data_IF_183261452055
#
_entry.id   IF_183261452055
#
_cell.length_a   1.000
_cell.length_b   1.000
_cell.length_c   1.000
_cell.angle_alpha   90.00
_cell.angle_beta   90.00
_cell.angle_gamma   90.00
#
_symmetry.space_group_name_H-M   'P 1'
#
loop_
_entity.id
_entity.type
_entity.pdbx_description
1 polymer ?
#
# COMPACT_ATOMS: atom_id res chain seq x y z
N UNK A 1 1.02 -6.95 -8.24
CA UNK A 1 1.16 -6.90 -6.43
C UNK A 1 1.25 -5.49 -5.94
N UNK A 2 1.96 -4.58 -6.34
CA UNK A 2 1.91 -3.05 -5.95
C UNK A 2 1.79 -2.31 -6.99
N UNK A 3 2.55 -2.61 -8.02
CA UNK A 3 2.44 -1.67 -9.01
C UNK A 3 1.79 -2.02 -10.29
N UNK A 4 2.12 -3.02 -11.15
CA UNK A 4 2.10 -3.75 -12.37
C UNK A 4 2.56 -4.14 -13.16
N UNK A 5 2.16 -4.37 -14.64
CA UNK A 5 2.77 -5.10 -15.28
C UNK A 5 2.41 -4.05 -17.14
N UNK A 6 3.61 -4.37 -17.86
CA UNK A 6 4.92 -3.66 -17.60
C UNK A 6 5.65 -2.84 -16.18
N UNK A 7 6.33 -3.49 -15.66
CA UNK A 7 6.76 -2.48 -13.83
C UNK A 7 6.66 -1.23 -14.12
N UNK A 8 7.65 -0.83 -15.21
CA UNK A 8 8.57 0.42 -15.14
C UNK A 8 7.39 1.30 -15.86
N UNK A 9 6.37 1.04 -16.57
CA UNK A 9 5.49 2.14 -17.06
C UNK A 9 4.00 1.90 -16.43
N UNK A 10 4.03 1.13 -15.44
CA UNK A 10 2.94 0.85 -14.34
C UNK A 10 3.50 1.85 -13.20
N UNK A 11 4.84 1.98 -13.00
CA UNK A 11 5.92 2.92 -12.11
C UNK A 11 5.45 4.48 -12.40
N UNK A 12 5.84 4.54 -13.36
CA UNK A 12 5.50 6.08 -14.19
C UNK A 12 3.88 6.33 -13.94
N UNK A 13 3.36 5.57 -14.31
CA UNK A 13 1.34 6.22 -14.33
C UNK A 13 1.15 6.46 -12.82
N UNK A 14 1.55 5.01 -11.96
CA UNK A 14 0.82 5.20 -10.59
C UNK A 14 1.71 6.95 -10.11
N UNK A 15 2.67 7.32 -10.61
CA UNK A 15 3.52 8.61 -10.18
C UNK A 15 3.31 9.98 -10.69
N UNK A 16 2.75 10.05 -12.03
CA UNK A 16 2.13 10.88 -12.63
C UNK A 16 0.64 10.78 -12.13
N UNK A 17 -0.12 9.84 -11.59
CA UNK A 17 -1.47 10.05 -10.72
C UNK A 17 -1.81 10.18 -9.50
N UNK A 18 -0.55 9.87 -8.60
CA UNK A 18 -0.95 10.08 -7.38
C UNK A 18 0.05 11.47 -6.95
N UNK A 19 1.45 12.09 -7.63
CA UNK A 19 1.55 12.91 -7.26
C UNK A 19 2.32 13.30 -6.41
N UNK A 20 2.50 12.38 -5.72
CA UNK A 20 3.51 12.32 -4.15
C UNK A 20 4.05 10.95 -3.93
N UNK A 21 5.39 10.71 -2.99
CA UNK A 21 6.15 10.12 -2.99
C UNK A 21 5.11 9.08 -2.08
N UNK A 22 5.22 7.64 -2.04
CA UNK A 22 4.27 6.90 -0.98
C UNK A 22 4.87 6.09 0.00
N UNK A 23 6.10 6.77 0.66
CA UNK A 23 6.87 6.59 1.81
C UNK A 23 7.02 5.12 2.12
N UNK A 24 6.80 5.01 3.10
CA UNK A 24 7.19 3.81 3.85
C UNK A 24 5.77 2.69 2.14
N UNK A 25 4.73 2.86 2.08
CA UNK A 25 3.48 2.52 1.92
C UNK A 25 4.14 1.50 0.64
N UNK A 26 3.95 -0.01 0.46
CA UNK A 26 4.47 -0.57 -0.57
C UNK A 26 5.88 -0.70 -0.56
N UNK A 27 6.60 -0.19 0.29
CA UNK A 27 8.24 -0.57 0.61
C UNK A 27 8.03 -1.89 1.45
N UNK A 28 9.31 -2.39 1.75
CA UNK A 28 9.88 -3.81 2.96
C UNK A 28 10.11 -3.19 4.07
N UNK A 29 9.82 -3.69 5.15
CA UNK A 29 10.74 -3.73 6.54
C UNK A 29 11.18 -5.66 6.46
N UNK A 30 12.17 -6.05 7.26
CA UNK A 30 12.86 -6.50 7.52
C UNK A 30 14.02 -6.91 8.28
N UNK A 31 14.42 -7.92 7.99
CA UNK A 31 16.39 -7.54 9.15
C UNK A 31 17.37 -8.41 7.51
N UNK A 32 18.39 -7.70 7.98
CA UNK A 32 19.62 -8.48 7.21
C UNK A 32 20.68 -8.71 8.39
N UNK A 33 21.17 -10.31 8.29
CA UNK A 33 21.54 -10.85 9.31
C UNK A 33 23.67 -10.95 9.24
N UNK A 34 24.41 -10.69 9.90
CA UNK A 34 26.05 -11.05 9.54
C UNK A 34 26.06 -12.18 9.18
N UNK A 35 25.68 -13.01 8.95
CA UNK A 35 25.77 -14.52 8.21
C UNK A 35 24.99 -14.63 6.79
N UNK A 36 23.98 -13.60 7.19
CA UNK A 36 23.80 -12.87 5.18
C UNK A 36 22.52 -13.51 5.26
N UNK A 37 21.49 -13.95 6.12
CA UNK A 37 20.31 -13.98 6.02
C UNK A 37 19.49 -13.08 5.83
N UNK A 38 18.39 -13.18 4.91
CA UNK A 38 17.37 -11.73 5.18
C UNK A 38 16.16 -12.05 4.54
N UNK A 39 15.17 -11.37 5.34
CA UNK A 39 13.66 -11.57 5.24
C UNK A 39 13.17 -10.36 5.46
N UNK A 40 12.39 -9.87 4.22
CA UNK A 40 11.60 -9.03 3.88
C UNK A 40 10.13 -8.96 3.64
N UNK A 41 9.40 -8.01 3.96
CA UNK A 41 7.94 -8.13 3.63
C UNK A 41 7.58 -6.72 2.69
N UNK A 42 5.97 -6.75 2.71
CA UNK A 42 5.69 -5.95 2.26
C UNK A 42 4.87 -5.08 2.50
N UNK A 43 5.10 -3.84 2.77
CA UNK A 43 4.55 -2.60 4.03
C UNK A 43 3.11 -2.43 3.15
N UNK A 44 1.83 -3.21 3.50
CA UNK A 44 0.88 -3.32 2.72
C UNK A 44 -0.74 -3.50 4.28
N UNK A 45 -1.38 -3.17 4.59
CA UNK A 45 -1.97 -2.99 5.85
C UNK A 45 -1.63 -2.35 6.81
N UNK A 46 -0.28 -1.42 7.10
CA UNK A 46 0.43 -1.00 7.88
C UNK A 46 -0.20 0.65 7.76
N UNK A 47 0.24 1.04 9.19
CA UNK A 47 0.32 2.99 9.40
C UNK A 47 1.54 3.22 9.14
N UNK A 48 1.67 4.54 9.00
CA UNK A 48 2.86 5.70 9.19
C UNK A 48 2.49 6.40 9.94
N UNK A 49 3.26 6.84 12.11
CA UNK A 49 3.04 8.04 12.19
C UNK A 49 3.98 8.92 12.14
N UNK A 50 4.14 10.19 11.71
CA UNK A 50 4.71 11.26 11.43
C UNK A 50 4.10 11.98 12.61
N UNK A 51 5.20 12.51 13.88
CA UNK A 51 4.43 13.27 14.76
C UNK A 51 3.45 13.49 15.90
N UNK A 52 2.31 14.20 14.94
CA UNK A 52 0.83 13.22 15.84
C UNK A 52 0.21 12.94 14.35
N UNK A 53 -0.18 12.94 13.49
CA UNK A 53 -0.18 12.24 12.12
C UNK A 53 0.14 11.07 11.81
N UNK A 54 -1.24 9.89 11.82
CA UNK A 54 -1.04 9.07 11.70
C UNK A 54 -1.90 9.22 10.04
N UNK A 55 -0.84 8.12 9.36
CA UNK A 55 -0.77 8.20 8.00
C UNK A 55 -1.43 6.55 6.90
N UNK A 56 -2.03 6.16 6.04
CA UNK A 56 -2.09 4.78 5.68
C UNK A 56 -2.40 4.83 4.46
N UNK A 57 -2.54 4.23 3.68
CA UNK A 57 -2.65 3.83 2.10
C UNK A 57 -3.28 2.46 1.89
N UNK A 58 -4.02 2.57 0.95
CA UNK A 58 -5.29 1.23 0.49
C UNK A 58 -5.22 0.92 -1.05
N UNK A 59 -5.32 0.43 -1.90
CA UNK A 59 -5.19 0.13 -3.14
C UNK A 59 -5.40 -1.22 -3.90
N UNK A 60 -6.42 -1.36 -4.98
CA UNK A 60 -6.55 -2.64 -5.87
C UNK A 60 -5.53 -2.48 -7.13
N UNK A 61 -5.72 -3.69 -7.55
CA UNK A 61 -4.93 -3.93 -8.89
C UNK A 61 -6.20 -3.80 -10.01
N UNK A 62 -5.88 -2.86 -10.61
CA UNK A 62 -6.66 -2.36 -12.09
C UNK A 62 -6.29 -3.54 -13.12
N UNK A 63 -7.08 -4.03 -13.75
CA UNK A 63 -7.07 -4.34 -15.40
C UNK A 63 -8.01 -4.14 -16.41
N UNK A 64 -8.04 -4.71 -17.55
CA UNK A 64 -9.18 -4.28 -18.44
C UNK A 64 -10.68 -4.01 -17.82
N UNK A 65 -10.43 -5.25 -17.26
CA UNK A 65 -12.58 -5.83 -16.75
C UNK A 65 -12.69 -5.34 -15.71
N UNK A 66 -11.74 -4.60 -15.43
CA UNK A 66 -12.12 -4.09 -13.93
C UNK A 66 -13.07 -3.20 -13.76
N UNK A 67 -14.03 -3.26 -12.66
CA UNK A 67 -14.98 -2.32 -12.28
C UNK A 67 -14.88 -1.26 -11.70
N UNK A 68 -14.90 0.18 -11.87
CA UNK A 68 -14.29 1.29 -10.60
C UNK A 68 -15.13 0.66 -9.53
N UNK A 69 -16.30 0.72 -9.34
CA UNK A 69 -16.80 0.84 -7.53
C UNK A 69 -17.03 -0.27 -7.10
N UNK A 70 -16.37 -1.34 -8.04
CA UNK A 70 -15.63 -2.85 -6.76
C UNK A 70 -14.62 -2.77 -6.60
N UNK A 71 -13.67 -2.07 -7.27
CA UNK A 71 -12.09 -1.78 -6.85
C UNK A 71 -12.19 -0.88 -5.49
N UNK A 72 -12.89 0.06 -5.88
CA UNK A 72 -12.95 1.21 -5.01
C UNK A 72 -13.43 0.61 -3.90
N UNK A 73 -14.57 -0.79 -3.44
CA UNK A 73 -15.26 -0.86 -2.37
C UNK A 73 -13.68 -2.03 -1.85
N UNK A 74 -13.54 -2.58 -2.52
CA UNK A 74 -12.47 -3.06 -2.47
C UNK A 74 -11.18 -2.59 -1.56
N UNK A 75 -10.87 -1.75 -2.28
CA UNK A 75 -10.05 -0.72 -1.22
C UNK A 75 -10.12 -0.58 0.21
N UNK A 76 -11.69 0.30 0.05
CA UNK A 76 -12.18 0.63 1.60
C UNK A 76 -11.62 -1.18 2.01
N UNK A 77 -12.34 -2.36 1.41
CA UNK A 77 -12.50 -3.27 2.48
C UNK A 77 -10.91 -3.57 3.05
N UNK A 78 -10.54 -3.37 2.09
CA UNK A 78 -8.52 -3.42 3.14
C UNK A 78 -8.26 -2.33 3.68
N UNK A 79 -8.53 -1.15 3.80
CA UNK A 79 -8.44 -0.15 4.58
C UNK A 79 -9.71 -0.19 6.22
N UNK A 80 -10.34 -0.92 6.10
CA UNK A 80 -11.60 -1.30 6.99
C UNK A 80 -10.64 -2.09 8.59
N UNK A 81 -10.21 -2.73 8.00
CA UNK A 81 -9.27 -3.76 9.34
C UNK A 81 -8.40 -2.38 9.87
N UNK A 82 -7.55 -1.56 9.01
CA UNK A 82 -7.00 -0.77 9.86
C UNK A 82 -7.61 0.15 10.83
N UNK A 83 -8.69 0.71 10.11
CA UNK A 83 -9.69 1.52 10.54
C UNK A 83 -10.34 1.15 12.29
N UNK A 84 -10.38 0.18 12.31
CA UNK A 84 -11.34 -0.85 13.24
C UNK A 84 -9.90 -1.28 14.55
N UNK A 85 -8.71 -0.88 13.65
CA UNK A 85 -7.60 -1.44 14.91
C UNK A 85 -7.52 0.33 15.57
N UNK A 86 -7.99 1.27 15.18
CA UNK A 86 -7.65 2.54 16.06
C UNK A 86 -8.81 3.00 16.91
N UNK A 87 -9.94 2.02 16.98
CA UNK A 87 -11.28 1.88 17.86
C UNK A 87 -12.40 1.83 17.02
N UNK A 88 -12.43 2.02 15.80
CA UNK A 88 -13.47 2.26 14.81
C UNK A 88 -13.94 3.56 14.55
N UNK A 89 -14.26 4.23 13.69
CA UNK A 89 -15.12 5.13 13.62
C UNK A 89 -16.75 4.44 13.44
N UNK A 90 -17.32 4.74 14.84
CA UNK A 90 -18.93 5.26 14.96
C UNK A 90 -19.52 6.02 14.42
#
# INVERSE_FOLDING_TARGET
TITGCPKFRCMQIIAELEAAGRGAYTGSLGYLTRDGRLDLNILIRSMTLSARQLSFRAGAGIVADSDPERELEETRAKARGLLAALGGFR
#
